data_IF_306222504175
#
_entry.id   IF_306222504175
#
_cell.length_a   1.000
_cell.length_b   1.000
_cell.length_c   1.000
_cell.angle_alpha   90.00
_cell.angle_beta   90.00
_cell.angle_gamma   90.00
#
_symmetry.space_group_name_H-M   'P 1'
#
loop_
_entity.id
_entity.type
_entity.pdbx_description
1 polymer ?
#
# COMPACT_ATOMS: atom_id res chain seq x y z
N UNK A 1 -18.02 10.32 26.92
CA UNK A 1 -16.86 10.60 26.08
C UNK A 1 -15.87 9.24 25.93
N UNK A 2 -16.05 8.42 25.50
CA UNK A 2 -14.90 7.15 25.40
C UNK A 2 -15.71 6.90 24.04
N UNK A 3 -16.32 6.27 24.30
CA UNK A 3 -17.57 5.48 23.47
C UNK A 3 -17.91 6.49 22.08
N UNK A 4 -18.24 7.76 22.18
CA UNK A 4 -18.30 8.58 20.93
C UNK A 4 -17.06 8.94 20.33
N UNK A 5 -15.98 8.63 21.00
CA UNK A 5 -14.46 8.39 19.86
C UNK A 5 -14.40 7.62 19.32
N UNK A 6 -14.45 6.44 19.63
CA UNK A 6 -14.12 4.91 19.15
C UNK A 6 -15.35 4.80 17.78
N UNK A 7 -16.58 5.28 18.05
CA UNK A 7 -17.77 5.82 17.12
C UNK A 7 -16.93 6.40 15.75
N UNK A 8 -16.58 7.60 16.19
CA UNK A 8 -15.67 8.60 14.97
C UNK A 8 -14.84 8.27 14.32
N UNK A 9 -13.97 7.37 15.50
CA UNK A 9 -12.41 6.91 14.39
C UNK A 9 -12.94 5.88 13.87
N UNK A 10 -13.77 4.59 13.74
CA UNK A 10 -14.82 3.61 12.93
C UNK A 10 -15.16 4.50 11.58
N UNK A 11 -15.77 5.38 11.84
CA UNK A 11 -16.43 6.32 10.27
C UNK A 11 -15.54 6.90 9.37
N UNK A 12 -14.09 7.05 10.20
CA UNK A 12 -13.17 7.64 9.62
C UNK A 12 -12.29 6.91 8.49
N UNK A 13 -12.14 5.55 9.56
CA UNK A 13 -11.64 4.14 8.77
C UNK A 13 -12.43 4.24 7.74
N UNK A 14 -13.60 3.66 8.02
CA UNK A 14 -14.93 3.67 7.08
C UNK A 14 -14.62 4.72 5.66
N UNK A 15 -14.89 5.53 5.72
CA UNK A 15 -14.53 6.71 5.01
C UNK A 15 -13.47 6.01 4.18
N UNK A 16 -12.08 6.16 4.56
CA UNK A 16 -10.99 5.86 4.34
C UNK A 16 -11.08 4.58 3.08
N UNK A 17 -11.57 3.74 4.08
CA UNK A 17 -11.13 2.58 3.01
C UNK A 17 -12.22 2.64 1.61
N UNK A 18 -13.95 3.29 1.57
CA UNK A 18 -14.05 3.10 0.51
C UNK A 18 -13.15 4.79 -0.33
N UNK A 19 -12.47 5.55 0.22
CA UNK A 19 -11.36 6.45 -0.86
C UNK A 19 -10.82 5.77 -1.60
N UNK A 20 -10.33 4.58 -0.72
CA UNK A 20 -9.14 3.15 -1.36
C UNK A 20 -9.68 2.07 -2.20
N UNK A 21 -10.93 2.18 -1.95
CA UNK A 21 -11.56 0.77 -2.87
C UNK A 21 -11.69 1.92 -4.36
N UNK A 22 -12.28 2.62 -4.07
CA UNK A 22 -12.12 4.04 -5.67
C UNK A 22 -10.80 4.11 -6.13
N UNK A 23 -10.22 4.30 -5.21
CA UNK A 23 -8.51 4.18 -5.68
C UNK A 23 -8.27 2.89 -6.27
N UNK A 24 -8.31 1.81 -5.94
CA UNK A 24 -7.83 0.52 -6.47
C UNK A 24 -8.65 0.31 -7.74
N UNK A 25 -10.02 0.89 -7.92
CA UNK A 25 -10.54 0.63 -9.02
C UNK A 25 -10.07 1.53 -10.26
N UNK A 26 -9.71 2.93 -9.98
CA UNK A 26 -8.97 3.66 -10.77
C UNK A 26 -7.48 3.27 -11.28
N UNK A 27 -6.81 2.67 -10.59
CA UNK A 27 -5.81 2.15 -10.74
C UNK A 27 -6.03 0.94 -11.97
N UNK A 28 -6.76 -0.47 -11.04
CA UNK A 28 -7.32 -1.28 -12.33
C UNK A 28 -7.69 -0.48 -13.65
N UNK A 29 -8.27 0.95 -13.79
CA UNK A 29 -8.82 0.85 -15.28
C UNK A 29 -7.20 1.74 -15.94
N UNK A 30 -6.87 2.30 -14.99
CA UNK A 30 -5.65 2.94 -15.93
C UNK A 30 -4.31 1.98 -16.26
N UNK A 31 -4.00 1.20 -15.34
CA UNK A 31 -2.63 0.43 -15.67
C UNK A 31 -2.20 0.01 -17.12
N UNK A 32 -3.27 -0.42 -18.11
CA UNK A 32 -2.79 -0.48 -19.26
C UNK A 32 -2.15 1.03 -19.92
N UNK A 33 -2.10 2.44 -19.22
CA UNK A 33 -2.01 3.37 -19.93
C UNK A 33 -0.48 4.29 -18.99
N UNK A 34 -0.73 4.03 -18.36
CA UNK A 34 0.60 4.37 -17.06
C UNK A 34 1.61 3.48 -16.59
N UNK A 35 2.67 3.48 -16.06
CA UNK A 35 3.97 2.87 -16.09
C UNK A 35 3.70 2.81 -14.34
N UNK A 36 3.89 1.32 -13.48
CA UNK A 36 3.31 1.57 -11.94
C UNK A 36 4.54 2.28 -10.82
N UNK A 37 5.26 2.82 -11.54
CA UNK A 37 6.38 4.08 -10.87
C UNK A 37 6.31 5.09 -11.12
N UNK A 38 5.62 5.50 -12.68
CA UNK A 38 5.11 6.76 -12.71
C UNK A 38 3.86 7.19 -11.88
N UNK A 39 2.96 6.11 -11.85
CA UNK A 39 1.84 6.38 -10.94
C UNK A 39 2.08 6.20 -9.52
N UNK A 40 3.17 5.60 -9.22
CA UNK A 40 3.79 5.93 -7.61
C UNK A 40 4.09 7.38 -7.51
N UNK A 41 5.25 7.85 -8.34
CA UNK A 41 5.95 9.34 -8.03
C UNK A 41 4.94 10.19 -8.46
N UNK A 42 3.72 10.37 -9.22
CA UNK A 42 2.69 11.52 -9.54
C UNK A 42 1.60 11.51 -7.88
N UNK A 43 0.89 10.12 -7.23
CA UNK A 43 0.15 9.88 -6.31
C UNK A 43 1.32 10.56 -5.38
N UNK A 44 2.66 10.12 -4.79
CA UNK A 44 3.12 10.58 -3.84
C UNK A 44 3.23 12.29 -3.83
N UNK A 45 3.85 12.78 -5.07
CA UNK A 45 3.63 14.45 -5.11
C UNK A 45 2.22 15.10 -4.64
N UNK A 46 1.16 14.74 -4.81
CA UNK A 46 0.38 15.04 -4.71
C UNK A 46 -0.37 14.78 -2.99
N UNK A 47 -0.17 14.09 -2.75
CA UNK A 47 0.08 13.21 -1.17
C UNK A 47 0.89 14.58 -0.22
N UNK A 48 2.16 14.20 -0.89
CA UNK A 48 3.26 15.23 -0.30
C UNK A 48 2.93 16.87 -0.08
N UNK A 49 2.26 17.08 -1.22
CA UNK A 49 1.38 18.71 -1.76
C UNK A 49 0.60 18.82 -0.43
N UNK A 50 -0.20 17.90 -0.44
CA UNK A 50 -1.42 18.06 0.84
C UNK A 50 -0.64 17.44 2.62
N UNK A 51 0.13 17.15 2.29
CA UNK A 51 1.02 17.28 3.77
C UNK A 51 1.69 18.49 4.14
N UNK A 52 2.10 19.41 3.01
CA UNK A 52 3.00 20.69 3.45
C UNK A 52 1.66 21.67 3.65
N UNK A 53 0.87 21.13 2.94
CA UNK A 53 -0.47 21.86 2.97
C UNK A 53 -1.08 22.37 4.60
N UNK A 54 -0.89 21.01 5.01
CA UNK A 54 -1.33 20.72 6.13
C UNK A 54 -0.39 21.35 7.27
N UNK A 55 0.85 21.17 6.92
CA UNK A 55 1.99 21.89 7.76
C UNK A 55 2.03 23.87 7.84
N UNK A 56 1.57 24.29 6.79
CA UNK A 56 1.34 25.49 6.30
C UNK A 56 0.33 25.95 7.22
N UNK A 57 -0.88 25.69 7.35
CA UNK A 57 -2.08 26.02 7.80
C UNK A 57 -1.82 25.47 9.42
N UNK A 58 -1.73 24.50 9.99
CA UNK A 58 -1.28 23.85 11.26
C UNK A 58 -0.12 24.59 12.31
N UNK A 59 0.53 25.06 11.42
CA UNK A 59 1.80 25.90 11.87
C UNK A 59 2.68 24.34 13.03
N UNK A 60 2.55 23.57 12.73
CA UNK A 60 3.31 22.41 13.28
C UNK A 60 4.26 22.04 12.81
N UNK A 61 5.52 22.16 14.00
CA UNK A 61 6.92 21.75 13.56
C UNK A 61 6.73 20.54 13.67
N UNK A 62 7.54 19.86 12.50
CA UNK A 62 7.83 18.55 12.07
C UNK A 62 9.36 18.44 12.27
N UNK A 63 9.95 17.25 12.51
CA UNK A 63 11.24 16.84 12.33
C UNK A 63 11.58 15.65 11.55
N UNK A 64 12.43 15.33 10.43
CA UNK A 64 13.19 14.39 10.33
C UNK A 64 14.07 13.38 10.60
N UNK A 65 14.06 14.13 12.08
CA UNK A 65 14.98 12.84 12.73
C UNK A 65 13.87 11.90 13.51
N UNK A 66 14.37 10.54 12.96
CA UNK A 66 13.35 9.46 13.93
C UNK A 66 14.77 8.78 14.71
N UNK A 67 13.78 8.59 15.99
CA UNK A 67 14.60 7.71 16.66
C UNK A 67 14.92 5.97 16.67
N UNK A 68 13.72 5.57 15.70
CA UNK A 68 14.24 4.34 14.99
C UNK A 68 14.73 4.33 13.57
N UNK A 69 16.02 4.63 13.30
CA UNK A 69 16.55 5.08 11.66
C UNK A 69 16.00 3.43 10.83
N UNK A 70 16.42 2.35 11.54
CA UNK A 70 16.25 1.08 10.59
C UNK A 70 15.23 0.31 10.64
N UNK A 71 14.24 0.49 11.81
CA UNK A 71 12.70 0.28 11.79
C UNK A 71 11.90 1.20 10.57
N UNK A 72 12.61 2.70 10.42
CA UNK A 72 12.02 3.23 9.61
C UNK A 72 12.00 2.97 8.50
N UNK A 73 13.39 2.47 8.16
CA UNK A 73 13.91 2.15 6.85
C UNK A 73 13.02 0.81 6.33
N UNK A 74 13.42 0.02 7.17
CA UNK A 74 12.45 -1.03 6.75
C UNK A 74 11.08 -1.07 6.60
N UNK A 75 10.41 -0.85 7.33
CA UNK A 75 8.97 -0.15 7.13
C UNK A 75 8.59 1.01 5.72
N UNK A 76 9.33 1.65 5.48
CA UNK A 76 9.33 2.19 3.97
C UNK A 76 9.75 1.68 3.00
N UNK A 77 10.75 0.72 3.24
CA UNK A 77 10.77 -0.73 1.96
C UNK A 77 9.40 -1.66 2.07
N UNK A 78 8.92 -1.68 3.22
CA UNK A 78 7.92 -2.75 3.05
C UNK A 78 6.52 -2.73 2.59
N UNK A 79 6.20 -1.14 2.91
CA UNK A 79 5.43 -0.18 2.83
C UNK A 79 5.36 0.19 0.75
N UNK A 80 6.24 0.24 0.83
CA UNK A 80 6.64 0.26 -0.98
C UNK A 80 6.59 -1.24 -1.73
N UNK A 81 7.18 -2.07 -1.11
CA UNK A 81 7.20 -3.37 -2.11
C UNK A 81 5.93 -3.76 -2.03
N UNK A 82 5.28 -3.90 -0.96
CA UNK A 82 3.98 -4.44 -0.69
C UNK A 82 2.97 -3.92 -1.19
N UNK A 83 2.25 -2.39 -1.39
CA UNK A 83 1.93 -2.01 -2.41
C UNK A 83 2.33 -1.82 -4.12
N UNK A 84 3.80 -2.51 -4.00
CA UNK A 84 3.68 -3.04 -5.75
C UNK A 84 3.41 -4.11 -6.24
N UNK A 85 3.47 -5.14 -4.87
CA UNK A 85 2.84 -6.29 -5.12
C UNK A 85 1.36 -6.20 -5.19
N UNK A 86 0.97 -5.33 -4.83
CA UNK A 86 -0.65 -5.08 -4.79
C UNK A 86 -1.07 -4.79 -6.13
N UNK A 87 -0.07 -3.76 -7.13
CA UNK A 87 -0.86 -3.21 -8.30
C UNK A 87 -0.73 -3.92 -9.04
N UNK A 88 0.81 -4.86 -9.29
CA UNK A 88 1.17 -5.91 -9.86
C UNK A 88 0.31 -7.27 -10.40
N UNK A 89 -0.37 -7.45 -9.13
CA UNK A 89 -1.56 -8.63 -9.01
C UNK A 89 -2.53 -8.14 -9.90
N UNK A 90 -2.94 -6.95 -9.92
CA UNK A 90 -4.17 -6.15 -10.81
C UNK A 90 -3.53 -6.63 -12.35
N UNK A 91 -2.89 -7.15 -12.52
CA UNK A 91 -2.12 -6.75 -14.18
C UNK A 91 -2.91 -8.52 -14.29
N UNK A 92 -3.52 -9.50 -13.50
CA UNK A 92 -3.18 -10.65 -13.59
C UNK A 92 -4.73 -11.15 -12.93
N UNK A 93 -5.07 -10.65 -11.99
CA UNK A 93 -5.97 -10.93 -10.92
C UNK A 93 -7.41 -9.78 -11.12
N UNK A 94 -8.69 -10.37 -11.31
CA UNK A 94 -9.82 -9.35 -10.79
C UNK A 94 -9.40 -8.71 -9.37
N UNK A 95 -9.83 -7.08 -9.10
CA UNK A 95 -9.52 -6.42 -8.29
C UNK A 95 -10.17 -7.11 -7.06
N UNK A 96 -11.37 -8.05 -6.99
CA UNK A 96 -12.24 -8.89 -5.89
C UNK A 96 -11.14 -10.28 -5.66
N UNK A 97 -10.56 -10.49 -6.59
CA UNK A 97 -9.75 -11.81 -5.65
C UNK A 97 -8.24 -11.44 -5.35
N UNK A 98 -7.69 -9.72 -5.70
CA UNK A 98 -6.51 -9.22 -5.05
C UNK A 98 -6.94 -8.84 -3.92
N UNK A 99 -8.39 -8.38 -3.48
CA UNK A 99 -8.75 -7.44 -2.05
C UNK A 99 -9.19 -8.95 -1.75
N UNK A 100 -9.21 -9.81 -2.22
CA UNK A 100 -9.78 -10.91 -0.85
C UNK A 100 -8.73 -11.91 -0.60
N UNK A 101 -7.41 -11.86 -1.08
CA UNK A 101 -6.30 -12.64 -0.46
C UNK A 101 -5.72 -11.76 0.30
N UNK A 102 -5.68 -10.24 0.22
CA UNK A 102 -4.89 -9.15 1.11
C UNK A 102 -5.86 -9.48 2.63
N UNK A 103 -7.15 -9.72 2.55
CA UNK A 103 -7.63 -9.99 3.63
C UNK A 103 -7.36 -11.42 4.43
N UNK A 104 -6.24 -11.30 4.31
CA UNK A 104 -5.23 -12.34 5.16
C UNK A 104 -3.87 -11.70 5.60
N UNK A 105 -4.25 -10.11 5.59
CA UNK A 105 -3.62 -9.15 6.65
C UNK A 105 -3.50 -8.94 7.98
N UNK A 106 -4.86 -9.06 8.44
CA UNK A 106 -5.26 -9.47 9.81
C UNK A 106 -5.11 -10.41 10.92
N UNK A 107 -4.60 -10.93 9.59
CA UNK A 107 -3.52 -12.79 10.42
C UNK A 107 -2.13 -12.40 10.56
N UNK A 108 -1.56 -11.85 9.55
CA UNK A 108 -0.02 -11.45 9.94
C UNK A 108 0.30 -10.60 10.91
N UNK A 109 -0.77 -9.39 10.73
CA UNK A 109 -0.93 -8.14 11.83
C UNK A 109 -1.08 -8.68 13.05
N UNK A 110 -1.45 -9.78 13.02
CA UNK A 110 -2.16 -10.45 15.06
C UNK A 110 -0.55 -11.24 15.16
N UNK A 111 -0.04 -11.92 14.14
CA UNK A 111 1.10 -12.47 14.36
C UNK A 111 2.57 -11.78 15.27
N UNK A 112 2.42 -10.70 13.81
CA UNK A 112 3.39 -9.35 14.35
C UNK A 112 2.82 -9.24 15.99
N UNK A 113 2.54 -8.64 15.48
CA UNK A 113 1.34 -7.58 17.13
C UNK A 113 2.08 -8.92 18.06
N UNK A 114 1.64 -10.21 18.35
CA UNK A 114 2.06 -11.04 19.37
C UNK A 114 3.36 -10.93 19.05
N UNK A 115 4.57 -11.06 18.72
CA UNK A 115 5.88 -11.67 18.65
C UNK A 115 6.41 -10.36 18.59
N UNK A 116 6.27 -9.56 17.98
CA UNK A 116 7.37 -8.16 18.20
C UNK A 116 6.73 -7.04 19.45
N UNK A 117 5.95 -6.75 18.97
CA UNK A 117 4.95 -5.83 20.45
C UNK A 117 4.28 -6.83 21.49
N UNK A 118 4.89 -8.37 21.77
CA UNK A 118 4.30 -9.10 22.80
C UNK A 118 2.54 -9.29 23.49
N UNK A 119 1.47 -8.41 22.74
CA UNK A 119 0.76 -8.16 22.75
C UNK A 119 -0.61 -9.81 22.98
N UNK A 120 -1.13 -9.89 24.41
CA UNK A 120 -1.95 -10.77 24.28
C UNK A 120 -3.30 -11.05 22.93
N UNK A 121 -3.29 -11.94 22.41
CA UNK A 121 -4.26 -11.65 21.42
C UNK A 121 -5.03 -13.58 22.08
N UNK A 122 -6.16 -12.87 22.67
CA UNK A 122 -7.15 -13.70 22.61
C UNK A 122 -7.45 -15.00 22.06
N UNK A 123 -8.01 -15.79 22.30
CA UNK A 123 -8.93 -16.91 21.19
C UNK A 123 -9.91 -16.65 20.36
N UNK A 124 -10.55 -15.31 20.94
CA UNK A 124 -11.89 -14.75 20.00
C UNK A 124 -11.45 -13.93 18.66
N UNK A 125 -9.88 -13.21 19.23
CA UNK A 125 -9.63 -12.63 17.89
C UNK A 125 -9.34 -13.71 16.94
N UNK A 126 -8.32 -14.58 16.99
CA UNK A 126 -7.61 -15.62 16.55
C UNK A 126 -9.05 -16.46 15.64
N UNK A 127 -9.90 -16.48 16.05
CA UNK A 127 -11.36 -17.47 15.76
C UNK A 127 -12.06 -16.33 15.04
N UNK A 128 -12.23 -15.19 14.73
CA UNK A 128 -12.59 -14.16 13.78
C UNK A 128 -12.32 -14.37 12.88
N UNK A 129 -10.86 -13.77 12.97
CA UNK A 129 -9.93 -14.10 12.03
C UNK A 129 -9.96 -15.72 11.12
N UNK A 130 -9.43 -16.23 11.32
CA UNK A 130 -9.57 -17.67 10.84
C UNK A 130 -10.86 -17.61 10.30
N UNK A 131 -12.20 -17.50 10.73
CA UNK A 131 -13.32 -17.63 9.84
C UNK A 131 -13.63 -16.60 8.80
N UNK A 132 -13.06 -15.36 9.17
CA UNK A 132 -12.79 -14.43 7.89
C UNK A 132 -12.21 -15.29 6.70
N UNK A 133 -11.05 -15.50 7.03
CA UNK A 133 -9.96 -16.43 6.26
C UNK A 133 -10.85 -17.61 5.13
N UNK A 134 -11.24 -18.52 6.25
CA UNK A 134 -11.79 -19.68 5.67
C UNK A 134 -13.09 -18.81 4.67
N UNK A 135 -13.94 -18.11 5.11
CA UNK A 135 -14.92 -17.13 3.86
C UNK A 135 -14.15 -16.97 3.09
N UNK A 136 -13.46 -15.94 2.79
CA UNK A 136 -12.92 -15.66 1.75
C UNK A 136 -12.09 -16.60 0.93
N UNK A 137 -11.23 -17.96 1.21
CA UNK A 137 -11.51 -18.70 0.51
C UNK A 137 -12.22 -19.74 -0.37
N UNK A 138 -13.35 -19.59 0.51
CA UNK A 138 -14.70 -20.32 -0.04
C UNK A 138 -15.35 -19.24 -1.29
N UNK A 139 -15.69 -17.86 -1.21
CA UNK A 139 -15.57 -17.10 -2.14
C UNK A 139 -14.82 -17.30 -3.24
N UNK A 140 -13.90 -17.11 -3.33
CA UNK A 140 -12.49 -17.18 -4.34
C UNK A 140 -12.62 -18.33 -4.96
N UNK A 141 -13.10 -20.05 -4.42
CA UNK A 141 -13.18 -21.05 -5.07
C UNK A 141 -11.37 -21.91 -5.16
N UNK A 142 -10.23 -21.01 -4.89
CA UNK A 142 -9.02 -21.23 -5.22
C UNK A 142 -9.13 -22.54 -6.67
N UNK A 143 -9.19 -23.29 -7.51
CA UNK A 143 -8.99 -24.28 -8.54
C UNK A 143 -7.12 -24.42 -7.86
N UNK A 144 -6.96 -26.02 -7.76
CA UNK A 144 -5.42 -26.38 -8.19
C UNK A 144 -5.05 -26.28 -8.87
N UNK A 145 -5.36 -26.43 -10.48
CA UNK A 145 -5.04 -26.71 -11.47
C UNK A 145 -4.64 -25.22 -12.41
N UNK A 146 -5.24 -24.29 -11.52
CA UNK A 146 -4.95 -22.52 -11.83
C UNK A 146 -4.14 -22.06 -11.33
N UNK A 147 -3.07 -22.81 -10.51
CA UNK A 147 -2.23 -22.30 -9.07
C UNK A 147 -0.91 -21.76 -10.38
N UNK A 148 -0.81 -20.49 -9.86
CA UNK A 148 0.48 -19.75 -9.99
C UNK A 148 1.21 -19.21 -9.18
N UNK A 149 2.72 -19.06 -8.84
CA UNK A 149 3.30 -18.99 -7.89
C UNK A 149 2.68 -17.27 -7.77
N UNK A 150 2.68 -16.79 -8.93
CA UNK A 150 2.68 -15.14 -8.87
C UNK A 150 1.26 -14.76 -8.47
N UNK A 151 0.45 -15.97 -8.32
CA UNK A 151 -1.01 -15.41 -7.42
C UNK A 151 -1.02 -15.55 -6.34
N UNK A 152 0.17 -15.00 -5.57
CA UNK A 152 0.67 -15.44 -4.21
C UNK A 152 1.06 -13.55 -3.87
N UNK A 153 1.15 -12.84 -4.83
CA UNK A 153 1.88 -11.61 -4.91
C UNK A 153 0.61 -10.77 -3.99
N UNK A 154 -0.57 -10.90 -3.48
CA UNK A 154 -1.13 -10.44 -2.70
C UNK A 154 -1.34 -10.74 -1.02
N UNK A 155 -0.82 -11.84 -1.19
CA UNK A 155 -0.40 -12.62 -0.04
C UNK A 155 0.90 -12.04 0.78
N UNK A 156 1.99 -11.66 0.04
CA UNK A 156 3.23 -10.94 -0.11
C UNK A 156 2.66 -9.40 0.18
N UNK A 157 2.30 -8.86 -0.38
CA UNK A 157 1.39 -7.78 0.19
C UNK A 157 1.01 -7.34 1.41
N UNK A 158 0.02 -8.59 1.97
CA UNK A 158 -0.48 -8.19 2.82
C UNK A 158 0.73 -8.36 4.37
N UNK A 159 1.34 -9.62 4.09
CA UNK A 159 2.82 -9.84 5.00
C UNK A 159 3.78 -8.52 5.06
N UNK A 160 3.51 -7.49 3.84
CA UNK A 160 5.15 -6.43 3.95
C UNK A 160 4.00 -5.58 4.24
N UNK A 161 2.68 -5.15 4.14
CA UNK A 161 1.98 -4.47 4.70
C UNK A 161 1.68 -4.71 6.27
N UNK A 162 1.38 -5.89 6.79
CA UNK A 162 1.31 -5.94 7.98
C UNK A 162 2.60 -5.69 8.81
N UNK A 163 4.01 -6.03 8.64
CA UNK A 163 5.00 -5.87 8.76
C UNK A 163 5.06 -4.16 9.21
N UNK A 164 5.14 -3.52 7.83
CA UNK A 164 5.04 -1.98 7.94
C UNK A 164 4.05 -1.64 8.90
N UNK A 165 2.91 -2.07 9.26
CA UNK A 165 1.80 -1.17 10.19
C UNK A 165 2.32 -1.82 11.35
N UNK A 166 2.71 -2.65 12.17
CA UNK A 166 3.40 -3.39 13.13
C UNK A 166 4.59 -2.72 13.29
N UNK A 167 5.25 -2.37 12.52
CA UNK A 167 6.46 -1.14 12.78
C UNK A 167 6.03 0.41 13.31
N UNK A 168 5.00 0.69 12.57
CA UNK A 168 4.28 1.87 12.42
C UNK A 168 4.12 2.17 14.12
N UNK A 169 3.18 0.83 14.35
CA UNK A 169 2.49 1.24 15.69
C UNK A 169 3.84 1.24 16.73
N UNK A 170 4.99 0.64 16.57
CA UNK A 170 6.09 0.34 17.88
C UNK A 170 6.43 1.76 17.45
N UNK A 171 6.93 2.09 16.49
CA UNK A 171 7.93 3.27 16.21
C UNK A 171 6.45 4.58 16.63
N UNK A 172 5.63 4.36 16.92
CA UNK A 172 4.11 5.99 17.15
C UNK A 172 4.67 6.41 18.19
N UNK A 173 5.53 5.55 19.66
CA UNK A 173 5.41 5.49 20.73
C UNK A 173 6.68 7.08 20.99
N UNK A 174 7.75 7.58 20.18
CA UNK A 174 8.54 8.32 20.09
C UNK A 174 8.47 8.94 19.35
N UNK A 175 8.19 8.81 17.54
CA UNK A 175 8.40 9.44 16.43
C UNK A 175 6.85 10.06 15.66
N UNK A 176 6.56 11.06 15.40
CA UNK A 176 5.09 11.60 15.29
C UNK A 176 4.63 11.33 14.27
N UNK A 177 3.52 10.84 13.96
CA UNK A 177 2.86 10.47 12.85
C UNK A 177 3.45 11.43 11.46
N UNK A 178 3.49 12.40 11.28
CA UNK A 178 4.06 13.26 10.16
C UNK A 178 5.40 13.29 9.81
N UNK A 179 6.17 12.75 11.02
CA UNK A 179 7.75 12.53 10.93
C UNK A 179 7.65 11.10 10.00
N UNK A 180 7.01 9.83 10.28
CA UNK A 180 6.64 8.95 9.84
C UNK A 180 6.05 9.05 8.15
N UNK A 181 5.30 9.79 7.89
CA UNK A 181 4.88 9.92 6.76
C UNK A 181 5.32 10.86 6.00
N UNK A 182 6.01 11.77 6.54
CA UNK A 182 7.33 12.41 5.56
C UNK A 182 8.02 11.56 5.20
N UNK A 183 8.62 10.64 6.15
CA UNK A 183 9.90 10.03 5.79
C UNK A 183 9.18 8.69 4.50
N UNK A 184 8.04 8.15 4.77
CA UNK A 184 7.17 7.46 3.69
C UNK A 184 7.66 7.94 2.18
N UNK A 185 7.10 9.66 1.99
CA UNK A 185 7.11 10.22 0.66
C UNK A 185 8.31 10.31 0.50
N UNK A 186 9.80 10.68 0.68
CA UNK A 186 10.66 10.79 0.42
C UNK A 186 11.57 9.15 0.09
N UNK A 187 11.07 8.92 0.44
CA UNK A 187 11.43 7.44 -0.13
C UNK A 187 11.13 6.98 -1.36
N UNK A 188 9.57 7.18 -1.28
CA UNK A 188 8.55 6.69 -2.40
C UNK A 188 9.46 7.10 -3.43
N UNK A 189 9.53 8.64 -3.11
CA UNK A 189 10.08 9.68 -4.68
C UNK A 189 11.35 9.42 -4.93
N UNK A 190 12.65 9.02 -4.06
CA UNK A 190 13.73 8.58 -4.35
C UNK A 190 13.57 7.14 -5.03
N UNK A 191 12.86 6.10 -4.56
CA UNK A 191 12.72 4.66 -5.31
C UNK A 191 12.18 4.96 -6.48
N UNK A 192 11.43 6.11 -6.72
CA UNK A 192 10.61 6.25 -8.22
C UNK A 192 11.36 6.63 -9.39
N UNK A 193 12.27 8.00 -8.80
CA UNK A 193 13.28 8.53 -9.51
C UNK A 193 14.36 7.57 -10.11
N UNK A 194 14.80 7.18 -8.86
CA UNK A 194 15.91 5.99 -9.34
C UNK A 194 15.36 4.79 -10.26
N UNK A 195 14.04 4.44 -10.35
CA UNK A 195 13.82 3.33 -11.46
C UNK A 195 13.47 4.08 -12.63
N UNK A 196 12.82 5.37 -12.67
CA UNK A 196 12.90 6.19 -13.52
C UNK A 196 14.42 6.49 -14.95
N UNK A 197 15.16 6.81 -13.60
CA UNK A 197 16.39 6.89 -14.62
C UNK A 197 16.82 5.71 -14.86
N UNK A 198 16.68 4.51 -14.46
CA UNK A 198 16.75 3.29 -15.26
C UNK A 198 15.97 2.84 -16.08
N UNK A 199 14.89 2.46 -16.10
CA UNK A 199 13.66 2.50 -16.81
C UNK A 199 13.14 3.15 -17.27
N UNK A 200 12.62 4.64 -17.15
CA UNK A 200 11.69 5.54 -17.90
C UNK A 200 11.32 5.53 -18.51
N UNK A 201 13.14 5.23 -19.75
CA UNK A 201 13.43 5.83 -21.30
C UNK A 201 12.60 4.83 -21.82
N UNK A 202 11.82 3.84 -21.96
CA UNK A 202 11.54 2.89 -22.65
C UNK A 202 12.60 1.79 -22.71
N UNK A 203 13.56 1.77 -22.87
CA UNK A 203 14.72 0.58 -23.22
C UNK A 203 14.48 -0.95 -22.44
N UNK A 204 13.02 -0.83 -21.84
CA UNK A 204 12.82 -2.09 -21.33
C UNK A 204 11.26 -2.35 -22.19
N UNK A 205 10.37 -1.97 -22.78
CA UNK A 205 9.50 -1.55 -23.31
C UNK A 205 8.77 -2.91 -24.26
N UNK A 206 10.04 -3.61 -24.82
CA UNK A 206 9.71 -4.72 -25.32
C UNK A 206 9.50 -6.28 -25.02
N UNK A 207 8.78 -6.06 -23.79
CA UNK A 207 8.13 -7.19 -22.89
C UNK A 207 6.27 -7.29 -23.79
N UNK A 208 6.39 -8.40 -24.25
CA UNK A 208 4.73 -9.09 -24.12
C UNK A 208 3.49 -9.17 -23.29
N UNK A 209 4.25 -9.29 -22.13
CA UNK A 209 3.41 -9.81 -20.72
C UNK A 209 3.01 -8.33 -20.39
N UNK A 210 1.91 -8.43 -19.79
CA UNK A 210 0.75 -6.98 -19.44
C UNK A 210 2.06 -6.66 -18.03
N UNK A 211 2.14 -7.53 -17.41
CA UNK A 211 2.62 -7.11 -15.96
C UNK A 211 4.43 -6.57 -15.83
N UNK A 212 4.87 -7.26 -17.04
CA UNK A 212 5.63 -6.40 -17.38
C UNK A 212 6.30 -5.16 -18.33
N UNK A 213 5.26 -5.03 -18.72
CA UNK A 213 4.65 -3.20 -19.63
C UNK A 213 4.60 -2.81 -18.49
N UNK A 214 3.71 -3.12 -17.27
CA UNK A 214 3.28 -2.10 -16.17
C UNK A 214 4.08 -1.61 -15.37
N UNK A 215 5.07 -2.81 -15.25
CA UNK A 215 6.32 -2.09 -14.57
C UNK A 215 7.90 -1.24 -15.54
N UNK A 216 7.76 -1.63 -16.32
CA UNK A 216 8.79 -1.11 -17.19
C UNK A 216 8.59 -0.63 -18.67
N UNK A 217 7.25 0.10 -18.50
CA UNK A 217 6.74 1.12 -19.61
C UNK A 217 7.22 2.58 -19.50
N UNK A 218 7.46 2.77 -21.00
CA UNK A 218 8.07 4.15 -20.65
C UNK A 218 7.07 5.27 -20.27
N UNK A 219 7.71 5.83 -19.33
CA UNK A 219 7.03 6.94 -18.81
C UNK A 219 6.41 7.71 -19.63
N UNK A 220 5.39 9.28 -18.88
CA UNK A 220 4.96 10.19 -19.81
C UNK A 220 4.04 9.97 -21.11
N UNK A 221 4.22 8.53 -21.58
CA UNK A 221 3.63 8.26 -22.95
C UNK A 221 1.99 9.19 -22.91
N UNK A 222 1.41 8.71 -22.21
CA UNK A 222 0.10 9.68 -22.52
C UNK A 222 -0.19 10.33 -21.44
N UNK A 223 0.44 11.51 -20.88
CA UNK A 223 -0.02 12.20 -19.40
C UNK A 223 -1.01 12.84 -19.33
N UNK A 224 -1.78 13.29 -20.86
CA UNK A 224 -3.23 14.22 -20.84
C UNK A 224 -4.23 13.24 -20.49
N UNK A 225 -4.01 11.38 -20.55
CA UNK A 225 -5.20 10.85 -20.13
C UNK A 225 -4.92 10.52 -18.51
N UNK A 226 -3.63 9.85 -18.75
CA UNK A 226 -3.03 8.91 -16.79
C UNK A 226 -3.58 9.87 -15.51
N UNK A 227 -2.86 11.69 -16.35
CA UNK A 227 -2.44 12.17 -15.47
C UNK A 227 -3.86 12.70 -13.78
N UNK A 228 -4.44 13.03 -14.90
CA UNK A 228 -6.26 13.40 -14.45
C UNK A 228 -6.33 12.06 -13.73
N UNK A 229 -6.12 11.15 -13.86
CA UNK A 229 -6.62 9.72 -12.47
C UNK A 229 -5.57 9.77 -11.61
N UNK A 230 -4.55 9.96 -12.06
CA UNK A 230 -3.29 10.33 -10.57
C UNK A 230 -3.41 11.48 -9.82
N UNK A 231 -3.96 12.75 -10.14
CA UNK A 231 -4.50 13.89 -9.36
C UNK A 231 -5.61 13.12 -8.65
N UNK A 232 -6.24 12.77 -8.94
CA UNK A 232 -7.67 11.95 -7.74
C UNK A 232 -7.05 11.10 -7.13
N UNK A 233 -6.38 10.37 -7.22
CA UNK A 233 -5.71 9.02 -6.64
C UNK A 233 -5.36 9.23 -5.38
N UNK A 234 -4.12 10.87 -5.65
CA UNK A 234 -3.27 11.08 -4.65
C UNK A 234 -3.85 12.13 -3.61
#
# INVERSE_FOLDING_TARGET
>A
MEANNNTKGILFIMIGMAFFSIQDSLIKYIFEEIALFELYLGRTIVQATVLISIFLITKKKFTLKTHYPFLTLLRVICFFFGFSFFYISLTFMSLAMVSALFFSCPFFMSIFAKVFLKEQIGIRRWSAITVGFIGVLVVLNPTLEDFNFFKLAPVACSLCYACSMTITKYTSEKDNIYTQLTLLYIFAVIASVIIFLISGDGKFNNFSDPTMQFIFREWFVNPAVSWPYVFVMG
#
